data_IF_756982558742
#
_entry.id   IF_756982558742
#
_cell.length_a   1.000
_cell.length_b   1.000
_cell.length_c   1.000
_cell.angle_alpha   90.00
_cell.angle_beta   90.00
_cell.angle_gamma   90.00
#
_symmetry.space_group_name_H-M   'P 1'
#
loop_
_entity.id
_entity.type
_entity.pdbx_description
1 polymer ?
#
# COMPACT_ATOMS: atom_id res chain seq x y z
N UNK A 1 -3.67 -30.35 14.19
CA UNK A 1 -3.14 -29.42 15.03
C UNK A 1 -2.61 -27.85 14.15
N UNK A 2 -4.30 -27.50 15.10
CA UNK A 2 -3.90 -25.89 14.52
C UNK A 2 -2.97 -24.99 15.14
N UNK A 3 -2.17 -25.45 16.12
CA UNK A 3 -1.59 -24.61 17.09
C UNK A 3 -0.26 -24.15 16.66
N UNK A 4 0.48 -24.49 15.72
CA UNK A 4 1.50 -23.71 14.94
C UNK A 4 1.07 -22.76 14.30
N UNK A 5 -0.12 -22.93 13.54
CA UNK A 5 -0.53 -21.67 13.28
C UNK A 5 -1.00 -20.66 14.10
N UNK A 6 -1.41 -21.02 14.89
CA UNK A 6 -1.98 -20.09 15.99
C UNK A 6 -1.01 -19.21 16.83
N UNK A 7 -0.11 -20.08 16.91
CA UNK A 7 1.46 -19.63 17.92
C UNK A 7 2.01 -19.10 17.08
N UNK A 8 2.31 -18.73 15.68
CA UNK A 8 3.22 -18.23 14.94
C UNK A 8 2.99 -16.61 14.93
N UNK A 9 4.16 -15.88 14.54
CA UNK A 9 3.97 -15.09 14.88
C UNK A 9 4.23 -14.31 13.35
N UNK A 10 3.53 -13.11 13.20
CA UNK A 10 3.59 -12.48 11.79
C UNK A 10 4.38 -11.00 12.16
N UNK A 11 5.39 -10.64 10.93
CA UNK A 11 5.69 -9.67 10.84
C UNK A 11 5.49 -8.50 9.93
N UNK A 12 4.98 -7.37 10.42
CA UNK A 12 4.81 -6.02 9.82
C UNK A 12 5.15 -5.13 9.59
N UNK A 13 5.43 -4.46 8.14
CA UNK A 13 6.01 -3.03 7.91
C UNK A 13 4.96 -1.58 8.60
N UNK A 14 5.10 -1.05 9.55
CA UNK A 14 4.20 -0.37 10.16
C UNK A 14 4.59 1.20 9.28
N UNK A 15 3.56 1.94 8.49
CA UNK A 15 3.84 3.43 8.02
C UNK A 15 2.72 4.34 8.48
N UNK A 16 3.00 5.51 8.51
CA UNK A 16 2.06 6.45 8.57
C UNK A 16 1.95 7.76 7.75
N UNK A 17 0.33 7.71 7.79
CA UNK A 17 -0.09 8.78 6.86
C UNK A 17 -0.96 9.86 8.26
N UNK A 18 -0.53 11.38 8.08
CA UNK A 18 -0.79 12.30 9.11
C UNK A 18 -0.66 11.17 10.54
N UNK A 19 -1.94 11.40 11.10
CA UNK A 19 -1.40 10.74 12.80
C UNK A 19 -2.20 9.18 12.91
N UNK A 20 -2.69 8.79 11.38
CA UNK A 20 -2.56 7.62 11.43
C UNK A 20 -1.92 6.31 11.28
N UNK A 21 -1.92 5.44 11.83
CA UNK A 21 -0.83 4.26 11.14
C UNK A 21 -1.49 3.34 10.49
N UNK A 22 -0.82 2.47 9.35
CA UNK A 22 -1.14 1.62 8.62
C UNK A 22 -0.04 0.57 8.60
N UNK A 23 -0.30 -0.98 8.43
CA UNK A 23 0.52 -2.14 7.98
C UNK A 23 0.13 -2.87 6.91
N UNK A 24 1.48 -3.57 6.56
CA UNK A 24 1.70 -4.36 5.01
C UNK A 24 2.15 -5.58 6.04
N UNK A 25 1.56 -6.89 5.45
CA UNK A 25 2.55 -8.09 6.24
C UNK A 25 3.63 -7.19 5.56
N UNK A 26 5.00 -8.10 6.01
CA UNK A 26 6.31 -7.67 5.51
C UNK A 26 6.81 -8.24 4.60
N UNK A 27 5.85 -9.50 4.05
CA UNK A 27 6.39 -10.49 2.59
C UNK A 27 5.54 -9.81 1.22
N UNK A 28 4.59 -8.56 1.64
CA UNK A 28 4.18 -7.77 0.68
C UNK A 28 5.22 -6.57 0.53
N UNK A 29 6.26 -6.49 1.20
CA UNK A 29 7.10 -5.19 1.22
C UNK A 29 8.20 -5.61 0.64
N UNK A 30 8.78 -5.16 -0.49
CA UNK A 30 10.13 -5.31 -1.13
C UNK A 30 10.69 -4.56 -0.76
N UNK A 31 10.89 -3.03 -0.41
CA UNK A 31 11.53 -1.85 -0.01
C UNK A 31 11.04 -0.88 0.21
N UNK A 32 11.40 0.25 1.35
CA UNK A 32 11.04 1.40 1.71
C UNK A 32 12.12 2.47 0.66
N UNK A 33 12.12 3.28 -0.01
CA UNK A 33 13.00 4.40 -0.23
C UNK A 33 12.25 5.61 -0.09
N UNK A 34 13.49 6.91 -0.49
CA UNK A 34 13.04 8.19 -0.60
C UNK A 34 12.01 8.65 -1.55
N UNK A 35 11.11 9.77 -1.40
CA UNK A 35 10.38 10.28 -2.30
C UNK A 35 10.92 10.64 -3.41
N UNK A 36 10.96 10.20 -4.34
CA UNK A 36 11.53 11.14 -5.92
C UNK A 36 10.69 11.45 -6.48
N UNK A 37 11.15 12.04 -8.07
CA UNK A 37 9.77 12.64 -8.97
C UNK A 37 9.19 11.09 -9.60
N UNK A 38 8.01 11.61 -9.68
CA UNK A 38 7.72 10.64 -10.71
C UNK A 38 7.05 10.96 -12.07
N UNK A 39 6.56 10.37 -12.94
CA UNK A 39 6.19 10.79 -14.06
C UNK A 39 4.92 10.52 -14.43
N UNK A 40 3.91 11.63 -14.95
CA UNK A 40 2.47 11.33 -15.21
C UNK A 40 1.95 10.72 -15.72
N UNK A 41 1.12 9.35 -15.57
CA UNK A 41 0.63 8.43 -16.69
C UNK A 41 -0.27 8.83 -17.15
N UNK A 42 -0.36 8.97 -18.55
CA UNK A 42 -1.69 9.62 -18.84
C UNK A 42 -2.39 8.54 -18.97
N UNK A 43 -4.00 8.87 -19.12
CA UNK A 43 -5.32 8.25 -19.14
C UNK A 43 -4.94 7.38 -17.88
N UNK A 44 -4.25 7.15 -17.22
CA UNK A 44 -4.48 6.63 -16.26
C UNK A 44 -5.67 7.24 -14.83
N UNK A 45 -6.57 6.11 -14.25
CA UNK A 45 -7.16 6.25 -13.36
C UNK A 45 -6.87 7.52 -12.27
N UNK A 46 -7.84 8.41 -11.53
CA UNK A 46 -7.45 9.42 -10.60
C UNK A 46 -6.72 8.79 -9.56
N UNK A 47 -7.09 7.44 -9.57
CA UNK A 47 -6.24 7.21 -8.00
C UNK A 47 -4.78 6.70 -8.30
N UNK A 48 -4.01 6.66 -9.66
CA UNK A 48 -2.91 6.63 -10.09
C UNK A 48 -2.38 8.00 -10.36
N UNK A 49 -1.16 8.38 -9.18
CA UNK A 49 -0.64 9.86 -8.78
C UNK A 49 0.48 9.46 -10.42
N UNK A 50 0.55 8.66 -11.03
CA UNK A 50 2.12 8.67 -12.12
C UNK A 50 2.91 7.38 -11.75
N UNK A 51 4.00 7.29 -12.78
CA UNK A 51 4.49 5.99 -13.03
C UNK A 51 6.37 6.20 -12.24
N UNK A 52 6.72 5.53 -11.42
CA UNK A 52 8.10 5.47 -11.10
C UNK A 52 8.99 4.63 -12.09
N UNK A 53 10.18 5.01 -12.64
CA UNK A 53 11.06 3.99 -12.91
C UNK A 53 12.26 3.84 -11.60
N UNK A 54 12.03 2.16 -11.70
CA UNK A 54 12.97 1.85 -10.51
C UNK A 54 13.43 0.90 -11.36
N UNK A 55 14.84 1.21 -11.52
CA UNK A 55 15.88 0.30 -12.18
C UNK A 55 15.36 -0.52 -13.40
N UNK A 56 14.53 0.25 -14.04
CA UNK A 56 14.17 -0.14 -15.64
C UNK A 56 12.73 -0.66 -15.24
N UNK A 57 12.23 -0.94 -14.00
CA UNK A 57 10.71 -1.43 -14.16
C UNK A 57 9.60 -0.27 -14.28
N UNK A 58 8.69 0.02 -15.21
CA UNK A 58 7.60 1.51 -14.71
C UNK A 58 6.41 0.78 -12.95
N UNK A 59 6.67 1.08 -12.19
CA UNK A 59 5.59 1.21 -10.97
C UNK A 59 4.87 1.77 -11.18
N UNK A 60 3.81 1.60 -11.47
CA UNK A 60 2.55 2.59 -10.67
C UNK A 60 2.19 3.39 -9.21
N UNK A 61 1.93 4.48 -9.27
CA UNK A 61 2.12 4.46 -7.58
C UNK A 61 0.82 5.68 -7.25
N UNK A 62 0.33 4.58 -6.65
CA UNK A 62 -0.88 5.22 -5.23
C UNK A 62 -1.04 6.47 -5.33
N UNK A 63 -2.53 6.85 -5.47
CA UNK A 63 -2.99 8.00 -4.60
C UNK A 63 -3.11 7.26 -3.19
N UNK A 64 -2.47 6.93 -1.98
CA UNK A 64 -3.17 6.26 -0.81
C UNK A 64 -4.01 7.20 -0.12
N UNK A 65 -3.56 8.63 0.23
CA UNK A 65 -4.07 9.69 1.08
C UNK A 65 -5.67 9.63 0.18
N UNK A 66 -6.16 9.90 -1.16
CA UNK A 66 -7.16 9.80 -1.65
C UNK A 66 -8.27 8.34 -1.36
N UNK A 67 -7.37 7.29 -1.14
CA UNK A 67 -8.39 6.07 -1.10
C UNK A 67 -8.64 5.75 0.11
N UNK A 68 -7.83 5.95 1.28
CA UNK A 68 -8.15 6.18 2.97
C UNK A 68 -8.38 7.73 3.17
N UNK A 69 -8.96 8.41 2.18
CA UNK A 69 -9.82 9.87 2.04
C UNK A 69 -9.05 10.67 3.57
N UNK A 70 -8.04 10.57 3.45
CA UNK A 70 -6.91 11.52 3.99
C UNK A 70 -6.73 12.64 2.74
N UNK A 71 -6.80 14.15 4.19
CA UNK A 71 -6.52 15.23 2.51
C UNK A 71 -5.31 14.60 1.88
N UNK A 72 -5.79 15.49 0.69
CA UNK A 72 -4.92 15.27 -0.62
C UNK A 72 -3.31 16.25 -0.19
N UNK A 73 -2.23 16.14 -0.37
CA UNK A 73 -1.43 16.85 -0.99
C UNK A 73 -0.21 16.36 -1.55
N UNK A 74 0.92 17.27 -2.56
CA UNK A 74 1.71 16.86 -3.11
C UNK A 74 2.72 16.20 -2.38
N UNK A 75 3.68 15.78 -3.10
CA UNK A 75 4.52 14.77 -2.85
C UNK A 75 5.77 15.43 -2.27
N UNK A 76 6.20 15.21 -0.84
CA UNK A 76 7.03 16.26 -0.41
C UNK A 76 8.51 15.53 -0.18
N UNK A 77 9.26 16.16 -0.50
CA UNK A 77 10.49 15.09 0.01
C UNK A 77 11.26 14.50 1.13
N UNK A 78 10.34 15.09 2.10
CA UNK A 78 10.62 14.00 3.29
C UNK A 78 9.65 12.62 3.07
N UNK A 79 8.69 12.54 1.98
CA UNK A 79 8.17 11.53 2.03
C UNK A 79 8.94 9.85 1.43
N UNK A 80 8.08 9.38 2.05
CA UNK A 80 8.88 7.95 1.38
C UNK A 80 8.08 6.71 0.39
N UNK A 81 8.40 6.34 -0.22
CA UNK A 81 7.86 4.94 -1.08
C UNK A 81 8.33 3.88 -0.62
N UNK A 82 7.04 3.41 -0.58
CA UNK A 82 6.66 2.10 -0.19
C UNK A 82 6.62 0.99 -1.04
N UNK A 83 7.80 0.54 -2.01
CA UNK A 83 7.67 -0.62 -2.71
C UNK A 83 7.25 -1.93 -2.22
N UNK A 84 5.89 -2.33 -2.47
CA UNK A 84 5.00 -3.29 -2.43
C UNK A 84 4.38 -4.39 -3.53
N UNK A 85 4.28 -5.62 -2.97
CA UNK A 85 4.00 -6.21 -4.21
C UNK A 85 2.67 -6.92 -3.90
N UNK A 86 1.57 -6.56 -5.45
CA UNK A 86 0.25 -7.25 -5.41
C UNK A 86 0.27 -8.64 -6.08
N UNK A 87 -1.14 -9.10 -5.43
CA UNK A 87 -1.12 -10.47 -6.86
C UNK A 87 -0.39 -10.06 -8.02
N UNK A 88 -1.23 -9.17 -8.48
CA UNK A 88 -0.78 -8.74 -10.22
C UNK A 88 0.56 -8.21 -10.44
N UNK A 89 1.19 -7.32 -9.45
CA UNK A 89 2.22 -6.27 -9.71
C UNK A 89 2.73 -5.65 -9.06
N UNK A 90 4.25 -5.11 -9.13
CA UNK A 90 4.51 -3.99 -7.86
C UNK A 90 4.55 -3.04 -8.06
N UNK A 91 3.92 -1.96 -7.06
CA UNK A 91 3.17 -0.43 -6.70
C UNK A 91 4.04 -0.08 -5.78
N UNK A 92 3.70 1.01 -5.88
CA UNK A 92 4.55 2.26 -4.67
C UNK A 92 3.24 3.06 -4.26
N UNK A 93 3.62 2.92 -2.76
CA UNK A 93 2.74 4.24 -1.92
C UNK A 93 3.32 5.10 -1.46
N UNK A 94 2.69 6.51 -1.56
CA UNK A 94 3.27 7.14 -1.03
C UNK A 94 3.10 7.05 0.53
N UNK A 95 4.04 7.28 1.17
CA UNK A 95 3.87 7.49 2.77
C UNK A 95 4.18 8.67 3.07
N UNK A 96 3.89 9.08 4.81
CA UNK A 96 4.72 10.17 5.40
C UNK A 96 6.03 9.77 5.78
N UNK A 97 5.95 8.52 6.74
CA UNK A 97 7.17 8.30 7.35
C UNK A 97 6.93 6.20 7.45
N UNK A 98 8.18 5.96 7.40
CA UNK A 98 8.29 4.72 7.88
C UNK A 98 8.23 4.14 9.21
N UNK A 99 7.60 3.32 10.15
CA UNK A 99 7.78 3.50 11.62
C UNK A 99 8.41 1.89 12.22
N UNK A 100 8.78 1.21 11.08
CA UNK A 100 9.73 0.26 11.13
C UNK A 100 8.80 -1.09 11.32
N UNK A 101 9.38 -2.34 11.51
CA UNK A 101 8.67 -3.75 11.44
C UNK A 101 8.49 -4.38 12.71
N UNK A 102 7.29 -4.96 13.21
CA UNK A 102 6.87 -5.46 13.94
C UNK A 102 6.27 -6.97 13.88
N UNK A 103 6.91 -7.08 15.53
CA UNK A 103 6.90 -8.75 15.06
C UNK A 103 5.45 -9.17 16.25
N UNK A 104 4.41 -9.55 15.98
CA UNK A 104 2.79 -9.41 16.86
C UNK A 104 2.71 -11.10 16.29
N UNK A 105 2.17 -11.82 17.36
CA UNK A 105 1.29 -13.13 17.59
C UNK A 105 0.32 -13.16 16.56
N UNK A 106 0.22 -14.36 15.82
CA UNK A 106 -1.28 -14.24 14.94
C UNK A 106 -2.11 -13.61 15.35
N UNK A 107 -2.51 -14.02 16.82
CA UNK A 107 -3.39 -13.92 17.74
C UNK A 107 -3.39 -12.20 17.81
N UNK A 108 -2.47 -11.66 17.39
CA UNK A 108 -2.75 -9.66 17.66
C UNK A 108 -4.07 -9.06 16.51
N UNK A 109 -3.71 -9.64 15.39
CA UNK A 109 -4.54 -9.14 14.08
C UNK A 109 -5.61 -9.74 14.44
N UNK A 110 -6.92 -8.56 14.21
CA UNK A 110 -8.12 -9.12 14.30
C UNK A 110 -8.76 -8.49 12.92
N UNK A 111 -9.78 -9.50 12.47
CA UNK A 111 -10.31 -9.68 11.14
C UNK A 111 -11.12 -8.30 11.35
N UNK A 112 -11.03 -7.60 9.99
CA UNK A 112 -12.30 -6.67 10.18
C UNK A 112 -13.45 -6.70 9.51
N UNK A 113 -13.62 -8.07 9.17
CA UNK A 113 -15.10 -9.01 8.63
C UNK A 113 -15.47 -8.18 9.51
N UNK A 114 -15.31 -9.12 10.78
CA UNK A 114 -16.74 -9.05 12.61
C UNK A 114 -16.46 -7.50 12.59
N UNK A 115 -15.74 -6.77 12.25
CA UNK A 115 -16.44 -5.11 12.93
C UNK A 115 -17.28 -4.26 12.04
N UNK A 116 -18.04 -4.98 10.86
CA UNK A 116 -18.95 -4.52 9.93
C UNK A 116 -18.63 -2.84 9.28
N UNK A 117 -19.03 -3.11 7.74
CA UNK A 117 -19.17 -1.82 7.38
C UNK A 117 -17.58 -0.86 6.85
N UNK A 118 -16.73 -1.87 6.86
CA UNK A 118 -15.54 -1.03 6.16
C UNK A 118 -15.50 -1.25 4.76
N UNK A 119 -14.91 -0.45 4.10
CA UNK A 119 -15.09 -0.11 3.05
C UNK A 119 -13.67 -1.16 2.24
N UNK A 120 -14.04 -2.34 1.76
CA UNK A 120 -13.32 -3.11 1.50
C UNK A 120 -11.32 -2.62 1.54
N UNK A 121 -10.70 -1.87 2.14
CA UNK A 121 -9.64 -1.70 2.03
C UNK A 121 -8.47 -2.46 2.94
N UNK A 122 -9.07 -2.43 3.83
CA UNK A 122 -8.46 -2.98 5.04
C UNK A 122 -8.83 -4.84 5.55
N UNK A 123 -8.10 -5.65 5.51
CA UNK A 123 -8.43 -6.79 6.24
C UNK A 123 -8.28 -6.84 7.63
N UNK A 124 -8.20 -5.96 7.98
CA UNK A 124 -7.75 -6.32 9.88
C UNK A 124 -7.06 -5.13 10.47
N UNK A 125 -7.06 -5.39 11.83
CA UNK A 125 -6.73 -4.39 12.60
C UNK A 125 -5.57 -4.75 13.58
N UNK A 126 -4.76 -4.77 14.17
CA UNK A 126 -3.32 -4.33 14.91
C UNK A 126 -3.83 -3.86 16.21
N UNK A 127 -3.70 -4.99 17.37
CA UNK A 127 -4.29 -3.79 18.51
C UNK A 127 -2.77 -3.78 19.18
N UNK A 128 -2.41 -2.71 19.41
CA UNK A 128 -1.26 -2.53 20.02
C UNK A 128 -1.67 -1.55 21.37
N UNK A 129 -0.57 -1.43 22.09
CA UNK A 129 -0.52 -0.90 23.14
C UNK A 129 -1.23 0.86 23.76
N UNK A 130 -0.49 1.18 22.24
CA UNK A 130 -0.04 2.78 22.17
C UNK A 130 -1.44 2.80 21.49
N UNK A 131 -2.26 2.17 20.96
CA UNK A 131 -3.96 2.22 19.98
C UNK A 131 -3.56 1.33 18.70
N UNK A 132 -4.79 1.44 17.54
CA UNK A 132 -4.55 0.95 16.96
C UNK A 132 -4.12 1.00 15.78
N UNK A 133 -3.56 -0.34 14.73
CA UNK A 133 -2.62 -0.12 13.06
C UNK A 133 -4.00 -0.90 12.39
N UNK A 134 -4.07 -0.29 11.33
CA UNK A 134 -5.04 -0.83 9.97
C UNK A 134 -4.32 -1.38 9.61
N UNK A 135 -4.37 -2.56 9.19
CA UNK A 135 -4.02 -3.43 8.07
C UNK A 135 -5.09 -3.19 6.70
N UNK A 136 -3.91 -2.62 5.62
CA UNK A 136 -4.46 -2.32 4.57
C UNK A 136 -4.40 -4.11 3.54
N UNK A 137 -5.61 -3.54 2.89
CA UNK A 137 -5.32 -5.22 1.88
C UNK A 137 -5.12 -4.33 0.45
N UNK A 138 -4.14 -4.29 0.22
CA UNK A 138 -3.32 -4.08 -1.04
C UNK A 138 -4.09 -4.51 -1.91
N UNK A 139 -4.23 -5.76 -2.38
CA UNK A 139 -4.86 -6.54 -3.40
C UNK A 139 -6.15 -6.12 -3.84
N UNK A 140 -6.84 -5.38 -2.74
CA UNK A 140 -8.39 -5.03 -2.93
C UNK A 140 -7.87 -2.87 -3.28
N UNK A 141 -6.79 -2.60 -3.39
CA UNK A 141 -6.78 -1.22 -3.43
C UNK A 141 -7.47 -0.61 -4.54
N UNK A 142 -7.08 -1.28 -6.04
CA UNK A 142 -7.97 -0.62 -7.02
C UNK A 142 -9.14 -1.58 -7.19
N UNK A 143 -10.68 -0.53 -7.73
CA UNK A 143 -11.54 -1.19 -8.34
C UNK A 143 -11.20 -2.01 -9.72
N UNK A 144 -11.85 -2.97 -10.09
CA UNK A 144 -11.96 -3.55 -11.32
C UNK A 144 -11.62 -2.93 -12.48
N UNK A 145 -12.30 -1.72 -12.74
CA UNK A 145 -12.38 -0.79 -13.29
C UNK A 145 -10.78 0.06 -13.66
N UNK A 146 -10.87 0.40 -11.71
CA UNK A 146 -9.36 1.10 -11.94
C UNK A 146 -8.54 0.42 -12.65
N UNK A 147 -8.34 -0.95 -12.36
CA UNK A 147 -7.30 -1.79 -12.20
C UNK A 147 -7.18 -1.65 -14.40
N UNK A 148 -8.26 -1.96 -14.86
CA UNK A 148 -7.99 -1.84 -16.39
C UNK A 148 -7.73 -0.80 -17.09
N UNK A 149 -8.23 0.10 -16.32
CA UNK A 149 -7.57 1.69 -16.57
C UNK A 149 -6.05 1.95 -16.37
N UNK A 150 -5.39 1.01 -15.45
CA UNK A 150 -4.44 1.10 -15.18
C UNK A 150 -3.55 0.44 -16.30
N UNK A 151 -3.93 -0.93 -16.28
CA UNK A 151 -3.39 -1.61 -17.53
C UNK A 151 -3.59 -0.97 -19.08
N UNK A 152 -4.26 -0.23 -18.97
CA UNK A 152 -4.42 0.09 -20.59
C UNK A 152 -3.20 1.35 -20.71
N UNK A 153 -3.35 1.92 -19.62
CA UNK A 153 -2.44 3.61 -19.24
C UNK A 153 -1.17 2.98 -19.14
N UNK A 154 -0.10 1.87 -18.79
CA UNK A 154 0.71 1.01 -18.76
C UNK A 154 0.91 1.02 -19.73
N UNK A 155 -0.12 0.07 -20.63
CA UNK A 155 0.56 -0.58 -21.81
C UNK A 155 0.56 0.86 -23.21
N UNK A 156 0.03 1.89 -23.09
CA UNK A 156 -0.05 2.70 -23.74
C UNK A 156 1.49 3.66 -23.53
N UNK A 157 1.28 4.07 -22.37
CA UNK A 157 3.18 4.42 -21.88
C UNK A 157 4.16 4.16 -22.25
N UNK A 158 3.95 2.73 -21.87
CA UNK A 158 4.54 2.18 -22.75
C UNK A 158 5.29 2.02 -23.75
N UNK A 159 4.50 1.86 -24.57
CA UNK A 159 4.28 2.19 -25.86
C UNK A 159 4.72 3.42 -26.38
N UNK A 160 4.49 4.56 -25.83
CA UNK A 160 5.54 6.02 -26.43
C UNK A 160 6.69 6.21 -25.68
N UNK A 161 7.44 5.23 -24.97
CA UNK A 161 8.80 5.48 -24.06
C UNK A 161 9.51 4.54 -25.49
N UNK A 162 8.98 4.02 -26.09
CA UNK A 162 9.92 3.04 -27.33
C UNK A 162 10.33 3.93 -28.05
#
# INVERSE_FOLDING_TARGET
>A
MLEPILEGSAHWVVFGLDQNRYALPLAAVDRIVRAAQITPLPLAPAIILGALDLAGSVLPVFNVRRRFRLPERAIEPGDHFLIARTVHRSVVLVIDCAQGVLELPAAAAIDVASLTRHPGHFRGVLRLEDGLVLIHDLDVFLSPDEALGLDVALSQGMSRAG
#
